data_IF_848821721977
#
_entry.id   IF_848821721977
#
_cell.length_a   1.000
_cell.length_b   1.000
_cell.length_c   1.000
_cell.angle_alpha   90.00
_cell.angle_beta   90.00
_cell.angle_gamma   90.00
#
_symmetry.space_group_name_H-M   'P 1'
#
loop_
_entity.id
_entity.type
_entity.pdbx_description
1 polymer ?
#
# COMPACT_ATOMS: atom_id res chain seq x y z
N UNK A 1 16.25 -16.11 -9.71
CA UNK A 1 17.52 -15.65 -9.02
C UNK A 1 16.86 -14.77 -8.16
N UNK A 2 15.90 -14.82 -7.03
CA UNK A 2 15.54 -14.03 -6.11
C UNK A 2 16.45 -12.93 -6.17
N UNK A 3 16.02 -11.37 -6.51
CA UNK A 3 16.64 -10.32 -6.17
C UNK A 3 16.40 -10.60 -4.88
N UNK A 4 17.55 -10.20 -3.81
CA UNK A 4 17.26 -9.71 -2.32
C UNK A 4 16.75 -8.37 -2.61
N UNK A 5 15.63 -8.37 -2.21
CA UNK A 5 14.60 -6.94 -2.60
C UNK A 5 15.28 -6.49 -0.63
N UNK A 6 15.96 -5.68 -0.52
CA UNK A 6 16.45 -4.88 0.13
C UNK A 6 15.19 -3.81 0.78
N UNK A 7 14.52 -4.39 1.57
CA UNK A 7 13.84 -4.23 3.04
C UNK A 7 14.50 -2.65 3.36
N UNK A 8 13.70 -1.21 2.83
CA UNK A 8 14.30 -0.19 3.13
C UNK A 8 14.58 -0.15 4.70
N UNK A 9 15.75 0.23 4.91
CA UNK A 9 16.66 0.74 6.38
C UNK A 9 15.03 1.61 6.83
N UNK A 10 14.19 1.97 6.48
CA UNK A 10 13.36 3.06 7.57
C UNK A 10 12.52 2.69 7.41
N UNK A 11 12.37 1.15 6.89
CA UNK A 11 10.80 -0.09 7.70
C UNK A 11 10.83 0.45 9.05
N UNK A 12 11.81 0.71 10.01
CA UNK A 12 11.24 0.43 11.26
C UNK A 12 10.63 2.32 11.73
N UNK A 13 9.95 2.76 10.91
CA UNK A 13 9.62 4.20 11.05
C UNK A 13 8.21 3.85 10.49
N UNK A 14 7.82 2.72 10.20
CA UNK A 14 6.19 2.00 9.55
C UNK A 14 5.88 1.17 11.14
N UNK A 15 4.35 1.40 11.43
CA UNK A 15 3.70 0.67 11.72
C UNK A 15 3.15 -0.34 10.36
N UNK A 16 3.11 -1.49 10.30
CA UNK A 16 2.48 -2.50 8.68
C UNK A 16 1.01 -3.41 9.50
N UNK A 17 0.38 -3.23 8.86
CA UNK A 17 -0.76 -3.92 9.05
C UNK A 17 -1.08 -4.54 7.91
N UNK A 18 -1.16 -5.69 7.71
CA UNK A 18 -1.38 -6.91 6.97
C UNK A 18 -2.57 -7.25 6.37
N UNK A 19 -3.75 -6.99 5.66
CA UNK A 19 -4.78 -7.84 5.73
C UNK A 19 -4.53 -9.79 5.66
N UNK A 20 -4.72 -10.31 6.26
CA UNK A 20 -4.48 -11.70 5.90
C UNK A 20 -5.37 -12.57 5.40
N UNK A 21 -6.60 -11.89 5.59
CA UNK A 21 -7.79 -12.82 4.32
C UNK A 21 -8.22 -11.57 2.95
N UNK A 22 -7.41 -10.30 3.21
CA UNK A 22 -6.80 -9.86 1.86
C UNK A 22 -6.50 -11.07 0.38
N UNK A 23 -6.59 -11.96 0.37
CA UNK A 23 -6.90 -12.84 -0.73
C UNK A 23 -7.28 -14.27 -0.51
N UNK A 24 -8.80 -14.25 0.77
CA UNK A 24 -9.30 -15.49 1.42
C UNK A 24 -10.44 -16.16 0.79
N UNK A 25 -11.31 -15.20 0.80
CA UNK A 25 -12.88 -14.93 1.24
C UNK A 25 -14.14 -15.71 -0.05
N UNK A 26 -13.37 -16.28 -1.17
CA UNK A 26 -14.44 -16.53 -2.22
C UNK A 26 -16.07 -17.39 -1.85
N UNK A 27 -17.04 -16.58 -1.19
CA UNK A 27 -18.46 -17.01 -2.08
C UNK A 27 -19.94 -15.87 -1.21
N UNK A 28 -20.02 -15.21 -2.33
CA UNK A 28 -21.01 -14.37 -2.54
C UNK A 28 -20.99 -12.47 -1.74
N UNK A 29 -19.80 -12.81 -1.12
CA UNK A 29 -19.90 -10.79 -2.03
C UNK A 29 -19.29 -10.64 -3.33
N UNK A 30 -18.36 -12.00 -3.69
CA UNK A 30 -18.09 -12.14 -4.91
C UNK A 30 -18.04 -11.21 -6.34
N UNK A 31 -19.29 -10.49 -6.39
CA UNK A 31 -19.72 -9.21 -7.30
C UNK A 31 -18.96 -8.10 -7.33
N UNK A 32 -18.95 -7.32 -5.69
CA UNK A 32 -19.03 -6.37 -5.57
C UNK A 32 -17.67 -5.84 -5.57
N UNK A 33 -16.54 -6.93 -4.94
CA UNK A 33 -15.37 -7.16 -4.32
C UNK A 33 -14.82 -7.33 -5.51
N UNK A 34 -15.21 -7.64 -6.70
CA UNK A 34 -14.70 -8.19 -7.73
C UNK A 34 -13.35 -7.21 -8.26
N UNK A 35 -13.09 -6.19 -7.60
CA UNK A 35 -11.68 -5.65 -7.77
C UNK A 35 -11.40 -4.29 -7.04
N UNK A 36 -11.62 -4.72 -5.40
CA UNK A 36 -11.17 -3.78 -4.78
C UNK A 36 -10.86 -4.40 -3.26
N UNK A 37 -9.29 -5.12 -3.15
CA UNK A 37 -8.61 -5.84 -2.41
C UNK A 37 -7.64 -4.79 -1.36
N UNK A 38 -7.86 -4.36 -0.23
CA UNK A 38 -6.93 -3.91 0.79
C UNK A 38 -5.58 -5.05 0.83
N UNK A 39 -4.24 -5.09 0.28
CA UNK A 39 -3.43 -5.74 0.46
C UNK A 39 -2.43 -5.45 1.75
N UNK A 40 -1.92 -4.02 1.70
CA UNK A 40 -1.27 -3.42 2.99
C UNK A 40 -1.34 -2.33 3.30
N UNK A 41 -1.11 -1.89 4.59
CA UNK A 41 -1.21 -0.74 5.16
C UNK A 41 0.05 -0.35 5.91
N UNK A 42 0.99 0.89 5.27
CA UNK A 42 1.92 1.00 6.37
C UNK A 42 1.69 2.74 7.04
N UNK A 43 1.65 2.20 8.16
CA UNK A 43 1.18 3.75 9.07
C UNK A 43 2.58 4.07 9.49
N UNK A 44 2.48 5.76 8.86
CA UNK A 44 4.40 6.40 10.09
C UNK A 44 4.04 5.98 11.54
N UNK A 45 4.84 5.64 12.25
CA UNK A 45 4.87 5.87 13.65
C UNK A 45 4.57 7.38 14.36
N UNK A 46 5.05 8.53 13.35
CA UNK A 46 4.55 10.01 13.92
C UNK A 46 3.03 9.80 13.50
N UNK A 47 2.39 10.93 14.15
CA UNK A 47 0.71 11.19 13.72
C UNK A 47 0.06 11.88 12.43
N UNK A 48 1.57 12.67 12.54
CA UNK A 48 1.52 13.76 11.28
C UNK A 48 2.00 13.08 10.01
N UNK A 49 2.64 11.99 10.33
CA UNK A 49 3.09 11.29 9.05
C UNK A 49 2.11 10.75 7.79
N UNK A 50 2.63 9.59 6.80
CA UNK A 50 1.41 9.33 6.17
C UNK A 50 1.07 8.13 6.17
N UNK A 51 0.05 7.31 5.61
CA UNK A 51 -0.52 6.23 5.83
C UNK A 51 -0.65 5.92 3.91
N UNK A 52 0.70 4.94 3.90
CA UNK A 52 0.50 4.27 2.56
C UNK A 52 -0.64 2.69 2.74
N UNK A 53 -2.06 3.65 2.12
CA UNK A 53 -2.53 1.93 1.71
C UNK A 53 -2.13 1.34 0.04
N UNK A 54 -2.45 0.20 -0.14
CA UNK A 54 -2.45 -0.70 -1.06
C UNK A 54 -2.64 -1.66 -1.03
N UNK A 55 -3.30 -1.57 -2.33
CA UNK A 55 -4.39 -2.31 -2.75
C UNK A 55 -4.92 -2.73 -4.24
N UNK A 56 -5.47 -3.52 -4.79
CA UNK A 56 -5.84 -3.79 -5.67
C UNK A 56 -7.04 -3.54 -6.27
N UNK A 57 -7.35 -2.57 -7.25
CA UNK A 57 -8.33 -1.93 -7.65
C UNK A 57 -8.72 -1.76 -9.55
N UNK A 58 -9.92 -2.70 -9.70
CA UNK A 58 -10.15 -2.90 -11.31
C UNK A 58 -9.19 -4.24 -11.69
N UNK A 59 -8.39 -3.34 -11.69
CA UNK A 59 -7.30 -4.07 -12.61
C UNK A 59 -6.12 -3.33 -12.65
N UNK A 60 -6.05 -2.58 -11.90
CA UNK A 60 -4.91 -2.29 -11.28
C UNK A 60 -3.89 -2.42 -9.61
N UNK A 61 -2.96 -2.64 -9.92
CA UNK A 61 -2.52 -2.08 -7.89
C UNK A 61 -2.47 -0.76 -7.72
N UNK A 62 -3.28 -0.52 -6.99
CA UNK A 62 -2.46 1.12 -6.59
C UNK A 62 -2.06 1.47 -5.14
N UNK A 63 -0.96 2.54 -5.12
CA UNK A 63 -0.61 3.06 -4.07
C UNK A 63 -1.44 4.22 -3.78
N UNK A 64 -2.25 4.67 -2.27
CA UNK A 64 -2.27 5.37 -1.96
C UNK A 64 -1.85 6.67 -0.43
N UNK A 65 -1.29 7.33 -0.78
CA UNK A 65 -0.56 8.12 0.01
C UNK A 65 -1.82 9.30 1.05
N UNK A 66 -2.17 8.76 2.32
CA UNK A 66 -3.32 9.38 2.99
C UNK A 66 -2.64 10.07 3.98
N UNK A 67 -2.67 11.43 4.18
CA UNK A 67 -2.40 12.10 5.74
C UNK A 67 -4.03 12.41 6.42
N UNK A 68 -3.64 13.52 7.47
CA UNK A 68 -4.91 13.27 8.23
C UNK A 68 -6.02 12.01 7.92
N UNK A 69 -6.15 10.93 8.06
CA UNK A 69 -7.10 9.84 7.62
C UNK A 69 -7.79 10.81 6.11
N UNK A 70 -7.32 11.50 5.69
CA UNK A 70 -8.24 12.04 4.26
C UNK A 70 -8.76 11.08 3.15
N UNK A 71 -9.27 9.74 3.43
CA UNK A 71 -9.60 8.71 2.12
C UNK A 71 -9.72 9.16 0.94
N UNK A 72 -10.85 10.26 1.21
CA UNK A 72 -11.33 10.93 -0.18
C UNK A 72 -10.61 11.98 -0.70
N UNK A 73 -9.19 12.25 -0.69
CA UNK A 73 -8.05 13.43 -1.33
C UNK A 73 -6.78 12.70 -0.35
N UNK A 74 -6.59 11.67 -1.25
CA UNK A 74 -5.36 10.99 -1.03
C UNK A 74 -3.57 11.98 -1.91
N UNK A 75 -3.18 12.60 -1.01
CA UNK A 75 -2.11 13.35 -1.91
C UNK A 75 -1.18 12.79 -2.65
N UNK A 76 -1.11 12.04 -2.77
CA UNK A 76 -0.30 11.09 -4.21
C UNK A 76 -0.85 9.56 -4.15
N UNK A 77 -1.79 9.44 -5.45
CA UNK A 77 -2.01 7.97 -5.89
C UNK A 77 -1.01 7.49 -6.89
N UNK A 78 -0.36 6.17 -7.09
CA UNK A 78 0.29 5.94 -8.07
C UNK A 78 -0.72 4.41 -8.69
N UNK A 79 -0.66 4.07 -9.72
CA UNK A 79 -1.05 3.16 -10.25
C UNK A 79 -0.45 2.26 -11.32
N UNK A 80 -0.31 0.38 -11.21
CA UNK A 80 0.44 0.02 -12.32
C UNK A 80 -0.68 -1.70 -12.34
N UNK A 81 -0.53 -2.16 -13.32
CA UNK A 81 -1.05 -3.37 -13.64
C UNK A 81 0.48 -4.40 -13.01
N UNK A 82 1.68 -3.75 -13.18
CA UNK A 82 2.21 -5.12 -12.97
C UNK A 82 3.26 -4.68 -10.90
N UNK A 83 2.77 -5.52 -10.78
CA UNK A 83 3.26 -6.39 -9.06
C UNK A 83 4.52 -5.67 -8.96
N UNK A 84 6.03 -5.91 -9.77
CA UNK A 84 7.24 -5.03 -9.90
C UNK A 84 7.58 -3.45 -9.81
N UNK A 85 6.14 -2.41 -10.45
CA UNK A 85 6.34 -1.10 -10.39
C UNK A 85 5.51 -0.57 -9.18
N UNK A 86 4.78 -1.34 -8.10
CA UNK A 86 4.00 -1.44 -7.16
C UNK A 86 4.90 -1.31 -5.73
N UNK A 87 6.31 -2.58 -5.73
CA UNK A 87 7.03 -2.69 -5.09
C UNK A 87 7.61 -1.80 -4.77
N UNK A 88 8.55 -1.54 -6.17
CA UNK A 88 9.27 -0.67 -6.61
C UNK A 88 8.77 0.65 -6.07
N UNK A 89 7.93 1.14 -6.45
CA UNK A 89 7.35 2.63 -5.38
C UNK A 89 7.04 2.61 -4.46
N UNK A 90 6.58 1.80 -3.60
CA UNK A 90 6.34 1.33 -2.56
C UNK A 90 7.67 2.00 -1.44
N UNK A 91 8.58 1.28 -2.11
CA UNK A 91 10.21 1.59 -1.14
C UNK A 91 10.20 2.87 -1.28
N UNK A 92 10.26 3.39 -2.46
CA UNK A 92 10.84 4.81 -3.18
C UNK A 92 9.41 5.57 -2.38
N UNK A 93 8.33 5.75 -1.50
CA UNK A 93 7.63 6.02 -0.53
C UNK A 93 8.00 6.03 0.56
N UNK A 94 8.39 5.23 0.82
CA UNK A 94 8.93 4.76 2.32
C UNK A 94 10.05 5.49 2.84
N UNK A 95 11.33 5.42 1.87
CA UNK A 95 12.36 6.59 1.93
C UNK A 95 12.16 7.99 1.42
N UNK A 96 11.57 8.06 0.99
CA UNK A 96 10.52 9.81 0.92
C UNK A 96 9.83 10.01 1.97
N UNK A 97 9.23 9.59 2.63
CA UNK A 97 8.33 10.03 3.49
C UNK A 97 9.21 9.75 4.87
N UNK A 98 10.01 8.87 5.43
CA UNK A 98 10.87 8.43 6.34
C UNK A 98 11.63 9.82 7.25
N UNK A 99 11.71 10.65 6.14
CA UNK A 99 12.24 12.42 7.11
C UNK A 99 11.54 13.44 6.74
N UNK A 100 10.18 13.25 6.75
CA UNK A 100 9.38 14.30 6.34
C UNK A 100 8.83 14.93 7.24
#
# INVERSE_FOLDING_TARGET
>A
MIKNSKVSSNINQWNIEYDQNGFVSDEKWLVTAEKTEDILQLSHIYHEGPILDVGFYTENYKIYVIYDNDWDKPKEVFESKKTEFIENKLYELIDKYANA
#
